data_IF_088953880355
#
_entry.id   IF_088953880355
#
_cell.length_a   1.000
_cell.length_b   1.000
_cell.length_c   1.000
_cell.angle_alpha   90.00
_cell.angle_beta   90.00
_cell.angle_gamma   90.00
#
_symmetry.space_group_name_H-M   'P 1'
#
loop_
_entity.id
_entity.type
_entity.pdbx_description
1 polymer ?
#
# COMPACT_ATOMS: atom_id res chain seq x y z
N UNK A 1 24.51 19.83 25.86
CA UNK A 1 23.93 18.58 25.38
C UNK A 1 23.17 19.36 24.13
N UNK A 2 23.86 19.45 23.06
CA UNK A 2 23.58 20.27 21.80
C UNK A 2 22.87 19.86 21.03
N UNK A 3 21.98 19.73 20.62
CA UNK A 3 20.90 18.99 19.60
C UNK A 3 21.47 19.33 17.83
N UNK A 4 22.21 18.56 17.64
CA UNK A 4 22.50 18.45 16.32
C UNK A 4 20.87 18.68 15.29
N UNK A 5 21.33 20.35 14.56
CA UNK A 5 20.11 20.88 14.04
C UNK A 5 19.84 19.88 12.67
N UNK A 6 21.16 18.63 12.29
CA UNK A 6 20.97 18.05 11.08
C UNK A 6 20.03 16.99 11.55
N UNK A 7 20.33 16.23 12.73
CA UNK A 7 19.52 15.08 13.26
C UNK A 7 17.88 15.41 13.29
N UNK A 8 16.95 16.67 13.89
CA UNK A 8 16.01 17.26 13.83
C UNK A 8 15.42 16.98 12.25
N UNK A 9 16.15 17.87 11.12
CA UNK A 9 16.00 17.82 9.37
C UNK A 9 15.59 16.00 8.97
N UNK A 10 16.75 15.39 9.58
CA UNK A 10 16.56 13.80 9.05
C UNK A 10 15.52 13.16 9.55
N UNK A 11 15.03 13.31 10.77
CA UNK A 11 13.81 12.70 11.24
C UNK A 11 12.60 13.25 11.27
N UNK A 12 12.35 14.60 10.17
CA UNK A 12 11.61 15.06 10.00
C UNK A 12 11.54 14.43 8.30
N UNK A 13 12.41 14.37 7.85
CA UNK A 13 12.76 13.88 6.18
C UNK A 13 12.67 12.14 6.23
N UNK A 14 12.84 11.30 7.52
CA UNK A 14 12.61 10.51 7.51
C UNK A 14 11.52 9.90 6.95
N UNK A 15 10.08 10.20 7.92
CA UNK A 15 8.91 9.98 7.64
C UNK A 15 8.44 10.61 6.19
N UNK A 16 8.61 11.24 5.36
CA UNK A 16 8.08 11.57 4.26
C UNK A 16 8.94 10.80 3.24
N UNK A 17 9.44 10.69 3.80
CA UNK A 17 11.01 9.39 2.70
C UNK A 17 10.55 8.00 2.41
N UNK A 18 9.84 7.21 4.15
CA UNK A 18 8.86 6.40 4.15
C UNK A 18 7.90 6.37 2.76
N UNK A 19 7.28 7.43 3.34
CA UNK A 19 6.21 7.70 3.07
C UNK A 19 5.76 7.73 1.60
N UNK A 20 7.34 8.28 0.63
CA UNK A 20 7.23 8.19 -0.75
C UNK A 20 7.47 6.84 -1.45
N UNK A 21 8.58 6.27 -0.50
CA UNK A 21 9.21 4.79 -1.17
C UNK A 21 8.46 3.83 -0.41
N UNK A 22 7.33 4.03 0.61
CA UNK A 22 6.05 2.73 0.49
C UNK A 22 4.96 2.99 -0.63
N UNK A 23 4.69 4.38 -1.34
CA UNK A 23 3.94 4.82 -2.60
C UNK A 23 4.51 4.05 -3.93
N UNK A 24 6.25 3.96 -3.96
CA UNK A 24 7.09 3.26 -4.57
C UNK A 24 6.90 2.16 -4.68
N UNK A 25 7.20 1.35 -3.50
CA UNK A 25 7.59 0.07 -3.53
C UNK A 25 6.21 -1.01 -3.14
N UNK A 26 5.18 -0.51 -2.60
CA UNK A 26 4.25 -1.16 -2.00
C UNK A 26 4.41 -1.99 -0.60
N UNK A 27 5.70 -1.96 -0.36
CA UNK A 27 6.21 -2.63 0.90
C UNK A 27 6.64 -1.41 2.32
N UNK A 28 6.08 -1.58 3.12
CA UNK A 28 6.70 -0.66 4.13
C UNK A 28 8.13 -1.21 4.72
N UNK A 29 7.98 -2.47 4.58
CA UNK A 29 9.25 -3.32 5.41
C UNK A 29 10.35 -2.88 3.99
N UNK A 30 10.20 -2.52 2.62
CA UNK A 30 11.10 -2.33 1.77
C UNK A 30 11.28 -0.84 1.88
N UNK A 31 10.00 -0.15 2.29
CA UNK A 31 10.52 1.45 2.12
C UNK A 31 11.13 1.77 3.54
N UNK A 32 10.99 1.18 4.54
CA UNK A 32 12.10 1.39 6.04
C UNK A 32 13.44 1.14 5.41
N UNK A 33 13.90 -0.20 4.78
CA UNK A 33 15.10 -0.55 4.55
C UNK A 33 15.82 0.49 3.51
N UNK A 34 15.17 1.13 2.43
CA UNK A 34 15.58 2.25 1.52
C UNK A 34 15.87 3.49 2.54
N UNK A 35 14.76 3.54 3.35
CA UNK A 35 15.11 4.99 3.83
C UNK A 35 16.59 4.81 4.69
N UNK A 36 16.63 3.67 5.34
CA UNK A 36 17.54 3.13 6.17
C UNK A 36 19.24 3.44 5.86
N UNK A 37 18.73 2.80 4.48
CA UNK A 37 19.95 2.46 3.35
C UNK A 37 20.45 4.27 2.86
N UNK A 38 19.62 4.72 2.70
CA UNK A 38 19.69 6.17 2.42
C UNK A 38 20.53 7.36 3.25
N UNK A 39 19.78 6.93 4.67
CA UNK A 39 20.81 7.47 5.73
C UNK A 39 21.95 7.18 6.07
N UNK A 40 22.28 5.75 5.77
CA UNK A 40 23.88 5.29 6.42
C UNK A 40 24.41 6.03 5.02
N UNK A 41 24.31 6.20 3.59
CA UNK A 41 24.69 6.65 2.93
C UNK A 41 25.25 8.67 2.98
N UNK A 42 24.42 9.23 3.82
CA UNK A 42 24.25 10.47 4.11
C UNK A 42 25.13 10.59 5.23
N UNK A 43 25.23 9.78 6.76
CA UNK A 43 26.66 9.18 7.30
C UNK A 43 27.45 9.05 7.07
N UNK A 44 27.76 8.54 5.49
CA UNK A 44 29.05 7.57 5.60
C UNK A 44 29.70 8.81 4.61
N UNK A 45 28.70 9.71 4.01
CA UNK A 45 29.88 10.71 3.04
C UNK A 45 30.83 11.62 3.84
N UNK A 46 32.26 11.88 3.58
CA UNK A 46 33.13 12.76 4.28
C UNK A 46 32.61 14.12 4.56
N UNK A 47 33.05 14.68 6.04
CA UNK A 47 32.24 16.23 5.96
C UNK A 47 32.54 17.20 4.90
N UNK A 48 33.20 17.09 4.65
CA UNK A 48 33.60 17.62 3.32
C UNK A 48 32.98 18.03 2.42
N UNK A 49 32.38 17.04 1.77
CA UNK A 49 31.12 16.48 0.97
C UNK A 49 29.87 16.97 1.43
N UNK A 50 29.62 16.52 2.76
CA UNK A 50 28.35 17.01 3.10
C UNK A 50 28.19 18.22 3.29
N UNK A 51 29.13 19.39 3.60
CA UNK A 51 29.02 20.40 3.82
C UNK A 51 28.82 21.38 2.30
N UNK A 52 29.20 20.55 1.13
CA UNK A 52 28.38 21.31 -0.17
C UNK A 52 26.87 20.77 -0.49
N UNK A 53 26.57 20.29 0.53
CA UNK A 53 24.91 19.92 -0.09
C UNK A 53 24.48 20.80 0.34
N UNK A 54 23.72 21.23 -0.40
CA UNK A 54 22.48 22.87 0.19
C UNK A 54 21.74 22.56 0.28
N UNK A 55 21.05 20.90 0.66
CA UNK A 55 19.86 20.62 1.22
C UNK A 55 20.11 19.51 1.22
N UNK A 56 19.99 18.96 2.42
CA UNK A 56 20.26 17.39 3.30
C UNK A 56 18.65 16.53 2.70
N UNK A 57 17.60 17.16 2.63
CA UNK A 57 16.64 16.83 2.75
C UNK A 57 16.35 16.15 0.74
N UNK A 58 16.28 17.05 0.09
CA UNK A 58 16.58 16.56 -0.95
C UNK A 58 17.55 15.91 -1.58
N UNK A 59 18.68 16.16 -1.27
CA UNK A 59 19.92 14.80 -1.39
C UNK A 59 19.27 13.45 -1.18
N UNK A 60 18.68 13.34 0.14
CA UNK A 60 17.75 12.03 0.29
C UNK A 60 16.75 11.25 -0.23
N UNK A 61 16.06 12.71 -0.80
CA UNK A 61 14.74 12.54 -1.26
C UNK A 61 15.29 11.92 -2.87
N UNK A 62 16.36 12.32 -3.43
CA UNK A 62 17.01 11.73 -4.38
C UNK A 62 17.79 10.42 -3.96
N UNK A 63 18.54 9.84 -3.61
CA UNK A 63 19.03 8.56 -3.02
C UNK A 63 17.70 7.69 -2.81
N UNK A 64 16.73 8.35 -1.90
CA UNK A 64 15.42 7.31 -2.16
C UNK A 64 15.18 7.15 -3.02
N UNK A 65 14.21 8.31 -4.07
CA UNK A 65 13.97 7.71 -5.23
C UNK A 65 14.87 6.85 -6.64
N UNK A 66 16.42 6.82 -6.15
CA UNK A 66 17.19 5.78 -7.02
C UNK A 66 16.85 5.05 -6.66
N UNK A 67 17.19 4.52 -5.72
CA UNK A 67 17.21 3.03 -4.75
C UNK A 67 15.73 2.77 -4.77
N UNK A 68 14.56 3.14 -4.88
CA UNK A 68 13.11 2.92 -5.46
C UNK A 68 13.26 2.69 -6.59
N UNK A 69 13.64 3.15 -7.58
CA UNK A 69 13.53 3.04 -9.05
C UNK A 69 14.14 1.87 -9.90
N UNK A 70 15.65 1.87 -8.75
CA UNK A 70 16.29 0.71 -9.21
C UNK A 70 15.62 -1.09 -8.37
N UNK A 71 14.99 -0.58 -7.70
CA UNK A 71 14.06 -1.99 -6.29
C UNK A 71 13.12 -2.01 -7.68
N UNK A 72 12.42 -1.35 -8.20
CA UNK A 72 11.62 -1.06 -9.26
C UNK A 72 11.19 -1.78 -10.02
N UNK A 73 12.52 -2.06 -10.86
CA UNK A 73 13.00 -2.58 -12.06
C UNK A 73 13.29 -3.80 -11.82
N UNK A 74 14.12 -4.56 -10.12
CA UNK A 74 14.10 -5.67 -9.89
C UNK A 74 12.82 -6.25 -9.47
N UNK A 75 11.99 -5.79 -9.13
CA UNK A 75 10.60 -6.16 -8.24
C UNK A 75 9.77 -6.90 -9.56
N UNK A 76 9.85 -6.51 -10.57
CA UNK A 76 8.91 -6.59 -11.68
C UNK A 76 9.35 -8.55 -11.89
N UNK A 77 10.68 -8.78 -12.09
CA UNK A 77 11.16 -9.48 -12.28
C UNK A 77 11.03 -10.60 -11.01
N UNK A 78 10.93 -10.05 -10.13
CA UNK A 78 10.74 -10.86 -8.70
C UNK A 78 9.52 -11.33 -8.65
N UNK A 79 8.53 -10.60 -9.12
CA UNK A 79 6.74 -10.62 -9.14
C UNK A 79 6.37 -11.90 -9.54
N UNK A 80 7.02 -12.00 -11.13
CA UNK A 80 6.90 -13.19 -12.38
C UNK A 80 7.27 -14.52 -11.44
N UNK A 81 7.70 -14.89 -10.55
CA UNK A 81 8.09 -15.99 -9.39
C UNK A 81 7.08 -15.94 -8.04
N UNK A 82 6.48 -14.57 -8.10
CA UNK A 82 5.55 -14.54 -7.05
C UNK A 82 4.71 -15.90 -7.23
N UNK A 83 4.37 -16.69 -6.16
CA UNK A 83 3.43 -17.59 -5.56
C UNK A 83 2.00 -16.62 -5.11
N UNK A 84 1.12 -16.52 -6.20
CA UNK A 84 -0.16 -16.01 -6.16
C UNK A 84 -0.16 -14.82 -6.77
N UNK A 85 -0.94 -14.31 -6.70
CA UNK A 85 -1.06 -12.19 -6.75
C UNK A 85 -0.03 -11.35 -6.26
N UNK A 86 0.57 -10.69 -6.38
CA UNK A 86 1.14 -9.82 -5.63
C UNK A 86 0.00 -8.74 -5.27
N UNK A 87 -0.53 -8.35 -3.76
CA UNK A 87 -1.00 -7.49 -3.16
C UNK A 87 0.05 -6.74 -2.33
N UNK A 88 -0.04 -5.14 -2.44
CA UNK A 88 0.89 -4.37 -1.99
C UNK A 88 0.33 -4.61 0.03
N UNK A 89 1.20 -4.71 0.87
CA UNK A 89 1.36 -4.38 2.03
C UNK A 89 0.59 -3.44 2.59
N UNK A 90 -0.64 -4.15 3.21
CA UNK A 90 -1.74 -3.52 3.95
C UNK A 90 -1.46 -2.11 5.18
N UNK A 91 -1.79 -1.05 5.29
CA UNK A 91 -1.15 -0.76 6.53
C UNK A 91 -2.39 -0.37 7.31
N UNK A 92 -2.36 -0.15 8.69
CA UNK A 92 -3.68 0.21 9.87
C UNK A 92 -3.40 1.48 9.82
N UNK A 93 -4.91 1.71 10.87
CA UNK A 93 -4.64 3.28 11.29
C UNK A 93 -3.57 4.02 11.71
N UNK A 94 -3.58 5.08 11.39
CA UNK A 94 -2.76 6.07 11.84
C UNK A 94 -2.77 5.86 13.96
N UNK A 95 -3.61 5.82 14.32
CA UNK A 95 -3.47 5.44 15.88
C UNK A 95 -3.12 4.53 16.33
N UNK A 96 -3.21 3.15 15.24
CA UNK A 96 -2.78 1.64 15.68
C UNK A 96 -1.20 1.43 15.82
N UNK A 97 -0.84 2.18 15.81
CA UNK A 97 1.40 2.37 15.42
C UNK A 97 1.46 3.02 16.82
N UNK A 98 2.39 2.08 17.30
CA UNK A 98 2.58 2.43 18.67
C UNK A 98 4.08 3.84 19.00
N UNK A 99 4.98 3.67 17.69
CA UNK A 99 5.69 4.94 17.25
C UNK A 99 4.83 6.10 16.93
N UNK A 100 5.16 7.45 17.27
CA UNK A 100 4.80 8.36 16.87
C UNK A 100 5.87 9.32 15.79
N UNK A 101 6.71 8.48 15.46
CA UNK A 101 7.75 8.49 14.20
C UNK A 101 7.86 7.40 13.38
N UNK A 102 6.34 6.36 13.70
CA UNK A 102 6.42 5.30 12.53
C UNK A 102 4.85 5.21 12.11
N UNK A 103 4.54 6.43 12.73
CA UNK A 103 2.84 7.31 12.47
C UNK A 103 3.17 7.71 10.56
N UNK A 104 3.09 6.74 9.37
CA UNK A 104 3.17 7.44 8.40
C UNK A 104 2.07 7.91 8.68
N UNK A 105 2.48 9.38 7.31
CA UNK A 105 1.15 10.03 7.12
C UNK A 105 0.23 10.11 6.06
N UNK A 106 -0.66 8.44 6.09
CA UNK A 106 -1.13 7.95 5.01
C UNK A 106 -2.45 8.94 5.34
N UNK A 107 -2.50 10.06 4.22
CA UNK A 107 -3.24 10.85 3.75
C UNK A 107 -4.59 9.62 2.85
N UNK A 108 -6.07 10.30 3.35
CA UNK A 108 -7.08 9.59 2.49
C UNK A 108 -6.48 9.24 1.04
N UNK A 109 -5.66 9.42 -0.16
CA UNK A 109 -5.13 9.49 -0.98
C UNK A 109 -4.62 7.64 -1.05
N UNK A 110 -4.14 7.21 0.14
CA UNK A 110 -3.13 5.74 -0.36
C UNK A 110 -3.97 4.92 -0.13
N UNK A 111 -5.48 4.80 -0.63
CA UNK A 111 -6.29 4.01 -1.07
C UNK A 111 -5.31 2.54 -1.23
N UNK A 112 -5.72 1.54 -0.88
CA UNK A 112 -5.68 0.09 -1.67
C UNK A 112 -5.32 -0.25 -2.95
N UNK A 113 -6.30 0.50 -3.39
CA UNK A 113 -7.02 0.59 -5.16
C UNK A 113 -5.94 1.46 -6.22
N UNK A 114 -5.09 2.39 -4.88
CA UNK A 114 -4.63 3.59 -5.91
C UNK A 114 -3.20 2.49 -5.81
N UNK A 115 -2.88 1.63 -4.90
CA UNK A 115 -1.25 1.18 -4.60
C UNK A 115 -0.74 0.29 -6.15
N UNK A 116 -2.52 -0.65 -5.72
CA UNK A 116 -2.98 -1.95 -7.12
C UNK A 116 -2.49 -1.14 -8.21
N UNK A 117 -3.23 0.36 -8.79
CA UNK A 117 -2.83 0.80 -9.69
C UNK A 117 -1.89 1.72 -9.77
N UNK A 118 -1.03 1.71 -8.82
CA UNK A 118 0.83 2.34 -9.30
C UNK A 118 1.17 0.58 -9.93
N UNK A 119 0.75 -0.58 -9.31
CA UNK A 119 1.58 -1.49 -9.68
C UNK A 119 1.39 -2.36 -11.29
N UNK A 120 0.22 -1.69 -11.69
CA UNK A 120 0.81 -1.55 -13.33
C UNK A 120 1.73 -0.61 -13.79
N UNK A 121 2.38 0.24 -13.60
CA UNK A 121 3.02 1.05 -13.83
C UNK A 121 4.20 0.57 -14.15
N UNK A 122 5.31 1.15 -15.40
CA UNK A 122 6.34 1.08 -15.50
C UNK A 122 7.30 1.73 -14.22
N UNK A 123 8.47 1.11 -13.83
CA UNK A 123 9.59 1.89 -12.59
C UNK A 123 9.33 3.62 -12.80
N UNK A 124 9.99 4.20 -14.21
CA UNK A 124 9.77 5.07 -14.76
C UNK A 124 8.33 6.02 -14.34
N UNK A 125 7.48 5.80 -14.92
CA UNK A 125 5.94 5.87 -14.73
C UNK A 125 5.39 6.33 -13.16
N UNK A 126 6.19 5.46 -12.52
CA UNK A 126 5.28 5.04 -10.77
C UNK A 126 6.20 6.51 -10.18
N UNK A 127 7.74 6.39 -10.41
CA UNK A 127 8.55 7.31 -9.84
C UNK A 127 7.99 8.67 -10.07
N UNK A 128 7.87 9.25 -11.67
CA UNK A 128 7.45 10.08 -12.21
C UNK A 128 6.62 10.84 -11.42
N UNK A 129 5.17 9.86 -11.75
CA UNK A 129 3.53 10.26 -11.14
C UNK A 129 4.13 10.42 -9.55
N UNK A 130 4.71 9.51 -8.37
CA UNK A 130 4.10 9.81 -7.06
C UNK A 130 4.96 10.88 -6.93
N UNK A 131 6.14 10.98 -7.26
CA UNK A 131 7.12 12.60 -7.02
C UNK A 131 6.43 13.41 -7.34
N UNK A 132 5.80 13.79 -8.51
CA UNK A 132 5.55 15.41 -9.13
C UNK A 132 4.05 15.27 -8.36
N UNK A 133 3.05 13.97 -8.70
CA UNK A 133 1.56 14.43 -8.75
C UNK A 133 1.08 14.17 -7.30
N UNK A 134 1.61 13.36 -6.32
CA UNK A 134 1.63 12.92 -4.67
C UNK A 134 2.50 14.48 -4.11
N UNK A 135 3.70 13.87 -4.53
CA UNK A 135 4.40 15.09 -3.35
C UNK A 135 4.52 16.63 -3.73
N UNK A 136 4.37 16.69 -5.18
CA UNK A 136 4.96 18.15 -5.75
C UNK A 136 5.70 18.63 -5.96
N UNK A 137 6.84 17.17 -5.99
CA UNK A 137 8.20 18.07 -6.84
C UNK A 137 7.94 18.22 -7.99
N UNK A 138 9.28 19.20 -8.64
CA UNK A 138 9.14 19.73 -9.62
C UNK A 138 9.82 19.11 -10.71
N UNK A 139 9.15 18.46 -12.18
CA UNK A 139 9.93 17.73 -12.75
C UNK A 139 11.57 17.89 -13.39
N UNK A 140 12.17 18.98 -13.29
CA UNK A 140 13.41 18.66 -13.31
C UNK A 140 14.12 18.26 -12.03
N UNK A 141 13.82 18.59 -10.79
CA UNK A 141 13.98 17.32 -9.64
C UNK A 141 13.94 16.07 -9.78
N UNK A 142 12.57 15.60 -10.20
CA UNK A 142 11.71 14.41 -10.98
C UNK A 142 13.08 13.95 -12.28
N UNK A 143 13.36 14.69 -13.21
CA UNK A 143 14.50 14.02 -13.86
C UNK A 143 15.67 13.43 -13.47
N UNK A 144 16.16 14.05 -12.47
CA UNK A 144 17.60 13.50 -11.76
C UNK A 144 17.36 12.50 -10.56
N UNK A 145 16.66 11.85 -10.66
CA UNK A 145 16.47 10.82 -9.84
C UNK A 145 16.26 9.45 -10.99
N UNK A 146 15.08 10.00 -12.21
CA UNK A 146 14.93 8.53 -13.07
C UNK A 146 15.94 8.84 -14.11
N UNK A 147 16.70 9.81 -14.23
CA UNK A 147 17.79 10.03 -15.11
C UNK A 147 17.51 10.34 -16.56
N UNK A 148 16.38 10.89 -16.46
CA UNK A 148 15.72 11.38 -18.10
C UNK A 148 15.73 13.08 -17.78
N UNK A 149 15.30 13.65 -19.22
CA UNK A 149 15.17 14.65 -19.58
C UNK A 149 13.56 15.14 -18.74
N UNK A 150 13.21 16.74 -18.16
CA UNK A 150 12.30 16.97 -17.52
C UNK A 150 10.88 16.84 -18.71
N UNK A 151 11.66 16.87 -20.01
CA UNK A 151 10.26 16.54 -21.15
C UNK A 151 9.58 15.41 -21.14
N UNK A 152 10.93 14.68 -20.81
CA UNK A 152 10.41 12.30 -20.80
C UNK A 152 9.52 12.36 -19.48
N UNK A 153 10.18 12.96 -18.29
CA UNK A 153 9.09 13.12 -16.94
C UNK A 153 7.97 13.41 -17.08
N UNK A 154 7.53 14.26 -18.06
CA UNK A 154 5.62 15.20 -18.16
C UNK A 154 5.46 13.92 -18.70
N UNK A 155 5.94 13.75 -19.79
CA UNK A 155 5.22 12.27 -20.61
C UNK A 155 5.09 11.19 -20.05
N UNK A 156 6.15 10.54 -19.11
CA UNK A 156 6.00 9.49 -18.11
C UNK A 156 4.70 9.81 -17.12
N UNK A 157 4.33 10.62 -16.39
CA UNK A 157 3.85 11.82 -15.53
C UNK A 157 2.32 11.38 -16.16
N UNK A 158 1.86 12.01 -17.48
CA UNK A 158 0.95 12.32 -18.19
C UNK A 158 0.56 10.71 -18.57
N UNK A 159 1.25 9.43 -18.92
CA UNK A 159 0.98 8.31 -19.07
C UNK A 159 -0.02 7.54 -17.91
N UNK A 160 0.78 8.09 -16.69
CA UNK A 160 0.12 7.34 -14.90
C UNK A 160 -0.66 8.06 -15.06
N UNK A 161 -1.27 9.33 -15.27
CA UNK A 161 -2.49 9.79 -15.29
C UNK A 161 -3.80 9.23 -15.92
N UNK A 162 -3.38 8.97 -17.72
CA UNK A 162 -4.28 7.87 -18.47
C UNK A 162 -4.75 6.66 -17.65
N UNK A 163 -3.37 6.14 -16.77
CA UNK A 163 -4.25 5.03 -15.91
C UNK A 163 -4.86 5.04 -14.86
N UNK A 164 -4.61 6.10 -13.74
CA UNK A 164 -5.33 6.48 -12.70
C UNK A 164 -6.81 7.21 -13.41
N UNK A 165 -7.17 7.73 -14.49
CA UNK A 165 -8.38 8.13 -14.34
C UNK A 165 -8.99 7.43 -15.49
N UNK A 166 -8.75 6.01 -16.06
CA UNK A 166 -9.78 5.13 -16.62
C UNK A 166 -10.67 5.27 -15.76
N UNK A 167 -11.96 5.04 -16.83
CA UNK A 167 -12.91 5.49 -15.76
C UNK A 167 -13.79 4.79 -14.84
N UNK A 168 -13.51 5.13 -13.50
CA UNK A 168 -13.70 5.39 -12.32
C UNK A 168 -14.77 5.80 -11.56
N UNK A 169 -15.72 5.69 -11.45
CA UNK A 169 -16.83 6.05 -10.70
C UNK A 169 -16.67 6.84 -9.42
N UNK A 170 -16.92 8.02 -8.99
CA UNK A 170 -17.02 8.59 -8.31
C UNK A 170 -16.77 8.21 -7.01
N UNK A 171 -15.85 8.37 -5.96
CA UNK A 171 -15.04 7.65 -4.80
C UNK A 171 -16.36 7.68 -4.11
N UNK A 172 -16.91 6.48 -3.55
CA UNK A 172 -18.01 6.29 -2.27
C UNK A 172 -17.24 6.72 -0.68
N UNK A 173 -18.18 7.88 -0.49
CA UNK A 173 -18.27 8.39 0.84
C UNK A 173 -17.72 7.08 1.63
N UNK A 174 -16.91 7.78 2.44
CA UNK A 174 -16.15 6.78 3.99
C UNK A 174 -16.93 6.56 4.40
N UNK A 175 -18.17 6.72 5.37
CA UNK A 175 -19.32 6.08 5.61
C UNK A 175 -20.16 5.38 5.11
N UNK A 176 -20.32 5.54 4.08
CA UNK A 176 -21.34 4.42 2.83
C UNK A 176 -20.44 3.47 2.64
N UNK A 177 -19.18 3.09 2.86
CA UNK A 177 -17.59 2.44 2.36
C UNK A 177 -17.89 1.23 3.85
N UNK A 178 -18.05 2.58 5.05
CA UNK A 178 -17.63 1.37 6.19
C UNK A 178 -19.71 0.56 6.30
N UNK A 179 -20.07 1.59 6.21
CA UNK A 179 -21.59 0.62 6.17
C UNK A 179 -21.55 -0.56 5.37
N UNK A 180 -21.23 -0.60 3.89
CA UNK A 180 -21.10 -1.59 3.35
C UNK A 180 -20.32 -2.41 3.61
N UNK A 181 -18.91 -2.25 4.19
CA UNK A 181 -18.21 -3.35 4.76
C UNK A 181 -18.65 -4.36 6.23
N UNK A 182 -19.38 -3.41 6.84
CA UNK A 182 -20.16 -3.94 8.04
C UNK A 182 -21.20 -5.11 7.61
N UNK A 183 -22.21 -4.81 6.69
CA UNK A 183 -22.49 -5.37 5.86
C UNK A 183 -22.45 -6.91 5.25
N UNK A 184 -21.26 -6.51 5.02
CA UNK A 184 -20.37 -7.93 4.40
C UNK A 184 -20.13 -8.71 5.19
N UNK A 185 -19.48 -8.14 6.51
CA UNK A 185 -18.82 -8.85 7.61
C UNK A 185 -19.89 -9.79 8.22
N UNK A 186 -20.84 -9.05 8.07
CA UNK A 186 -22.29 -9.51 8.80
C UNK A 186 -22.72 -10.79 8.36
N UNK A 187 -22.92 -10.73 6.87
CA UNK A 187 -23.22 -11.75 6.19
C UNK A 187 -22.42 -12.95 5.94
N UNK A 188 -21.39 -12.40 5.90
CA UNK A 188 -19.86 -13.50 6.17
C UNK A 188 -20.22 -14.32 7.22
N UNK A 189 -20.17 -14.00 8.44
CA UNK A 189 -20.07 -14.43 9.64
C UNK A 189 -21.22 -15.39 9.75
N UNK A 190 -22.33 -14.81 9.24
CA UNK A 190 -23.86 -16.00 9.36
C UNK A 190 -23.88 -16.76 8.00
N UNK A 191 -22.94 -16.77 7.71
CA UNK A 191 -23.22 -17.57 6.05
C UNK A 191 -24.46 -17.71 5.24
N UNK A 192 -24.35 -16.44 5.28
CA UNK A 192 -25.74 -15.62 4.27
C UNK A 192 -25.13 -15.20 3.12
N UNK A 193 -24.84 -16.34 2.29
CA UNK A 193 -24.35 -16.21 0.72
C UNK A 193 -25.07 -15.44 -0.32
N UNK A 194 -26.80 -15.55 0.31
CA UNK A 194 -27.68 -14.50 -0.78
C UNK A 194 -27.12 -13.06 -0.44
N UNK A 195 -27.59 -12.76 0.74
CA UNK A 195 -26.88 -11.45 1.13
C UNK A 195 -25.35 -10.94 0.53
N UNK A 196 -24.29 -11.80 0.51
CA UNK A 196 -23.37 -11.52 0.06
C UNK A 196 -23.41 -11.54 -1.75
N UNK A 197 -24.19 -12.08 -2.00
CA UNK A 197 -23.98 -12.14 -3.64
C UNK A 197 -24.37 -10.41 -3.84
N UNK A 198 -25.51 -9.99 -2.85
CA UNK A 198 -26.83 -9.06 -3.12
C UNK A 198 -25.33 -7.40 -2.76
N UNK A 199 -24.38 -7.92 -2.10
CA UNK A 199 -23.23 -7.08 -1.84
C UNK A 199 -21.78 -6.81 -3.00
N UNK A 200 -22.20 -7.98 -3.48
CA UNK A 200 -20.88 -7.63 -4.77
C UNK A 200 -21.19 -7.73 -6.36
N UNK A 201 -20.36 -6.75 -6.80
CA UNK A 201 -20.95 -6.79 -7.90
C UNK A 201 -20.62 -7.85 -8.84
N UNK A 202 -21.60 -7.87 -10.01
CA UNK A 202 -21.76 -9.14 -10.96
C UNK A 202 -20.21 -9.50 -11.34
N UNK A 203 -19.48 -8.49 -11.98
CA UNK A 203 -17.79 -8.71 -12.20
C UNK A 203 -16.59 -8.26 -11.19
N UNK A 204 -17.28 -8.62 -9.68
CA UNK A 204 -16.80 -8.41 -8.58
C UNK A 204 -15.23 -9.13 -9.06
N UNK A 205 -14.08 -8.59 -8.39
CA UNK A 205 -13.23 -9.60 -8.00
C UNK A 205 -12.49 -9.86 -6.58
N UNK A 206 -12.24 -11.25 -6.30
CA UNK A 206 -11.44 -11.21 -5.00
C UNK A 206 -9.70 -11.65 -5.68
N UNK A 207 -9.13 -11.04 -4.52
CA UNK A 207 -7.59 -11.35 -4.79
C UNK A 207 -6.96 -12.08 -3.37
N UNK A 208 -6.70 -13.25 -3.15
CA UNK A 208 -5.72 -13.68 -1.80
C UNK A 208 -4.44 -13.74 -2.10
N UNK A 209 -3.62 -13.12 -1.13
CA UNK A 209 -2.32 -13.20 -1.16
C UNK A 209 -1.52 -13.93 0.28
N UNK A 210 -1.34 -15.20 -0.49
CA UNK A 210 -0.66 -16.04 0.56
C UNK A 210 0.94 -15.94 0.46
N UNK A 211 1.53 -15.30 -0.20
CA UNK A 211 2.90 -14.92 -0.51
C UNK A 211 3.73 -16.64 -0.71
N UNK A 212 3.09 -17.25 -0.88
CA UNK A 212 3.71 -18.78 -0.63
C UNK A 212 3.80 -19.46 0.56
N UNK A 213 3.50 -18.84 1.98
CA UNK A 213 4.13 -19.05 3.16
C UNK A 213 2.86 -19.55 3.18
N UNK A 214 1.21 -19.04 3.30
CA UNK A 214 0.39 -19.77 4.03
C UNK A 214 -0.58 -19.88 2.58
N UNK A 215 -2.29 -20.59 2.73
CA UNK A 215 -2.73 -20.75 1.82
C UNK A 215 -3.85 -19.59 1.21
N UNK A 216 -3.96 -19.54 0.26
CA UNK A 216 -4.39 -18.72 -0.42
C UNK A 216 -5.19 -18.62 -1.98
N UNK A 217 -6.02 -18.34 -2.11
CA UNK A 217 -6.78 -18.09 -3.99
C UNK A 217 -5.86 -18.11 -4.40
N UNK A 218 -4.99 -18.92 -5.37
CA UNK A 218 -4.14 -19.07 -6.37
C UNK A 218 -4.22 -18.28 -7.57
N UNK A 219 -5.58 -18.33 -7.75
CA UNK A 219 -5.39 -17.15 -9.12
C UNK A 219 -6.85 -16.26 -8.48
N UNK A 220 -7.26 -15.08 -9.12
CA UNK A 220 -8.44 -14.26 -9.02
C UNK A 220 -9.19 -15.01 -9.15
N UNK A 221 -10.61 -14.54 -7.81
CA UNK A 221 -12.00 -15.32 -7.90
C UNK A 221 -12.85 -14.16 -8.93
N UNK A 222 -13.31 -14.46 -9.84
CA UNK A 222 -14.00 -13.58 -10.26
C UNK A 222 -15.39 -13.84 -10.48
N UNK A 223 -16.03 -12.56 -10.43
CA UNK A 223 -17.81 -12.97 -10.51
C UNK A 223 -18.19 -12.69 -8.93
N UNK A 224 -19.38 -12.10 -8.62
CA UNK A 224 -19.93 -12.33 -6.95
C UNK A 224 -20.01 -13.31 -6.36
N UNK A 225 -20.81 -13.88 -6.99
CA UNK A 225 -21.33 -15.46 -6.54
C UNK A 225 -20.65 -16.24 -6.26
N UNK A 226 -19.28 -16.25 -7.65
CA UNK A 226 -18.41 -17.21 -6.91
C UNK A 226 -17.33 -16.68 -5.87
N UNK A 227 -17.32 -15.56 -5.76
CA UNK A 227 -16.57 -15.33 -4.85
C UNK A 227 -17.47 -14.95 -3.04
N UNK A 228 -18.89 -15.02 -2.97
CA UNK A 228 -19.55 -15.72 -1.99
C UNK A 228 -19.63 -16.82 -1.74
N UNK A 229 -19.97 -17.82 -3.14
CA UNK A 229 -19.34 -19.07 -2.48
C UNK A 229 -18.00 -19.85 -1.59
N UNK A 230 -17.28 -19.39 -2.25
CA UNK A 230 -16.00 -19.07 -1.93
C UNK A 230 -15.38 -18.90 -0.58
N UNK A 231 -15.85 -17.51 0.22
CA UNK A 231 -16.33 -17.45 1.24
C UNK A 231 -17.03 -18.28 2.37
N UNK A 232 -18.53 -18.65 1.89
CA UNK A 232 -18.83 -19.22 2.90
C UNK A 232 -18.12 -20.79 3.10
N UNK A 233 -17.51 -21.39 2.04
CA UNK A 233 -17.09 -22.68 1.91
C UNK A 233 -15.84 -22.41 3.03
N UNK A 234 -14.81 -21.05 2.81
CA UNK A 234 -13.36 -20.57 3.51
C UNK A 234 -14.22 -20.91 5.22
N UNK A 235 -15.42 -19.99 5.13
CA UNK A 235 -16.16 -20.03 6.87
C UNK A 235 -15.98 -21.49 7.39
N UNK A 236 -16.57 -22.31 6.57
CA UNK A 236 -17.22 -22.98 7.39
C UNK A 236 -15.91 -24.62 7.85
N UNK A 237 -15.08 -23.88 7.00
CA UNK A 237 -13.44 -24.99 7.21
C UNK A 237 -12.95 -24.27 8.64
N UNK A 238 -13.14 -22.82 9.31
CA UNK A 238 -12.32 -22.24 10.13
C UNK A 238 -13.13 -22.19 11.63
N UNK A 239 -12.93 -22.68 12.63
CA UNK A 239 -13.51 -22.63 13.71
C UNK A 239 -13.98 -21.95 14.41
N UNK A 240 -13.59 -20.75 14.15
CA UNK A 240 -14.25 -19.31 14.40
C UNK A 240 -13.41 -17.77 13.68
N UNK A 241 -14.28 -17.59 12.74
CA UNK A 241 -14.14 -16.10 12.18
C UNK A 241 -14.24 -14.91 13.07
N UNK A 242 -13.14 -14.34 13.58
CA UNK A 242 -12.52 -13.24 15.01
C UNK A 242 -12.30 -12.38 13.39
N UNK A 243 -13.27 -11.83 12.88
CA UNK A 243 -13.54 -10.35 12.02
C UNK A 243 -13.36 -9.26 12.84
N UNK A 244 -12.99 -8.05 12.87
CA UNK A 244 -13.04 -7.11 13.19
C UNK A 244 -13.31 -5.86 12.21
N UNK A 245 -14.16 -5.03 12.18
CA UNK A 245 -13.82 -3.41 11.45
C UNK A 245 -12.41 -3.20 12.06
N UNK A 246 -12.02 -2.28 10.84
CA UNK A 246 -10.67 -1.27 11.26
C UNK A 246 -10.24 -0.42 9.75
N UNK A 247 -9.75 0.26 9.91
CA UNK A 247 -9.30 0.84 8.91
C UNK A 247 -7.95 -0.08 7.92
N UNK A 248 -7.74 0.21 6.75
CA UNK A 248 -6.80 -0.31 5.63
C UNK A 248 -6.22 0.45 4.96
N UNK A 249 -5.69 1.55 4.74
CA UNK A 249 -4.83 2.37 3.80
C UNK A 249 -5.95 3.13 4.01
N UNK A 250 -5.96 3.85 5.11
CA UNK A 250 -7.26 5.03 5.25
C UNK A 250 -8.94 4.61 4.54
N UNK A 251 -9.14 3.70 4.57
CA UNK A 251 -10.11 3.11 4.23
C UNK A 251 -11.23 1.77 5.16
N UNK A 252 -12.25 2.01 5.45
CA UNK A 252 -12.77 0.90 6.00
C UNK A 252 -12.69 -0.62 5.22
N UNK A 253 -12.29 -1.36 6.35
CA UNK A 253 -11.81 -2.76 5.93
C UNK A 253 -11.95 -4.10 7.26
N UNK A 254 -11.38 -5.19 6.84
CA UNK A 254 -11.79 -5.88 7.81
C UNK A 254 -9.82 -6.82 8.18
N UNK A 255 -10.30 -7.10 9.45
CA UNK A 255 -9.28 -7.99 9.94
C UNK A 255 -9.17 -8.83 10.37
N UNK A 256 -8.51 -10.30 10.57
CA UNK A 256 -9.01 -11.64 11.35
C UNK A 256 -7.50 -11.87 12.04
N UNK A 257 -8.42 -12.46 13.25
CA UNK A 257 -6.90 -12.48 14.39
C UNK A 257 -7.32 -14.06 14.57
N UNK A 258 -6.41 -15.13 15.12
CA UNK A 258 -6.12 -16.30 15.41
C UNK A 258 -5.58 -16.39 16.95
N UNK A 259 -5.95 -16.37 18.48
CA UNK A 259 -4.97 -16.54 19.25
C UNK A 259 -4.33 -15.14 19.47
N UNK A 260 -4.85 -13.95 18.91
CA UNK A 260 -4.22 -12.66 19.32
C UNK A 260 -2.90 -12.26 17.65
N UNK A 261 -2.82 -13.07 17.12
CA UNK A 261 -2.08 -13.39 15.67
C UNK A 261 -3.20 -12.91 14.83
N UNK A 262 -2.77 -11.53 13.86
CA UNK A 262 -3.58 -11.25 12.58
C UNK A 262 -2.81 -12.06 11.19
N UNK A 263 -4.11 -13.24 11.07
CA UNK A 263 -3.70 -14.19 9.91
C UNK A 263 -4.17 -13.20 8.38
N UNK A 264 -5.20 -12.62 8.58
CA UNK A 264 -5.93 -11.99 7.15
C UNK A 264 -6.09 -10.62 7.40
N UNK A 265 -5.83 -9.69 6.66
CA UNK A 265 -6.70 -8.18 6.21
C UNK A 265 -6.87 -7.92 4.90
N UNK A 266 -7.83 -8.10 4.88
CA UNK A 266 -8.87 -7.03 3.73
C UNK A 266 -9.26 -6.25 3.43
N UNK A 267 -8.87 -5.64 2.37
CA UNK A 267 -8.88 -4.44 1.94
C UNK A 267 -10.37 -4.41 0.86
N UNK A 268 -11.44 -3.28 0.77
CA UNK A 268 -11.98 -3.21 -0.03
C UNK A 268 -12.07 -1.98 -0.84
N UNK A 269 -12.54 -2.30 -2.20
CA UNK A 269 -13.04 -0.94 -3.71
C UNK A 269 -14.51 -1.30 -3.20
N UNK A 270 -15.33 -0.32 -3.14
CA UNK A 270 -16.65 0.17 -2.87
C UNK A 270 -17.19 1.20 -4.02
N UNK A 271 -17.88 0.30 -4.86
CA UNK A 271 -18.84 1.45 -5.48
C UNK A 271 -20.04 2.29 -5.71
N UNK A 272 -20.75 2.82 -4.81
CA UNK A 272 -21.82 2.95 -4.48
C UNK A 272 -22.01 2.11 -3.34
N UNK A 273 -22.52 1.14 -3.56
CA UNK A 273 -23.41 0.03 -2.77
C UNK A 273 -22.72 -1.38 -2.41
N UNK A 274 -21.91 -1.40 -3.79
CA UNK A 274 -21.55 -2.42 -4.35
C UNK A 274 -19.81 -3.06 -4.22
N UNK A 275 -19.61 -4.32 -3.68
CA UNK A 275 -18.00 -4.31 -3.45
C UNK A 275 -17.58 -4.45 -5.06
N UNK A 276 -16.79 -3.82 -5.45
CA UNK A 276 -15.77 -3.96 -6.91
C UNK A 276 -14.83 -5.43 -6.93
N UNK A 277 -13.63 -4.72 -5.51
CA UNK A 277 -12.67 -5.60 -5.47
C UNK A 277 -12.23 -6.20 -4.31
N UNK A 278 -11.94 -6.93 -3.18
CA UNK A 278 -11.47 -8.00 -2.02
C UNK A 278 -10.10 -8.05 -2.55
N UNK A 279 -8.82 -7.35 -1.95
CA UNK A 279 -8.04 -7.31 -1.93
C UNK A 279 -8.05 -8.45 0.02
N UNK A 280 -7.67 -9.91 0.04
CA UNK A 280 -7.19 -10.42 1.04
C UNK A 280 -5.97 -10.44 1.26
N UNK A 281 -5.11 -9.96 2.38
CA UNK A 281 -3.74 -10.25 2.52
C UNK A 281 -3.45 -11.13 3.62
N UNK A 282 -2.89 -12.34 3.54
CA UNK A 282 -2.79 -13.37 4.65
C UNK A 282 -1.11 -13.57 4.70
N UNK A 283 -0.43 -13.42 3.85
CA UNK A 283 1.66 -13.54 3.86
C UNK A 283 1.59 -12.73 5.30
N UNK A 284 2.16 -13.43 6.03
CA UNK A 284 2.63 -13.08 7.41
C UNK A 284 3.76 -12.20 7.74
N UNK A 285 4.57 -11.82 6.39
CA UNK A 285 6.03 -10.73 5.81
C UNK A 285 5.17 -9.84 5.89
N UNK A 286 3.57 -9.73 5.29
CA UNK A 286 3.10 -8.07 5.21
C UNK A 286 1.85 -7.61 6.39
N UNK A 287 2.28 -8.49 7.10
CA UNK A 287 1.09 -8.36 8.69
C UNK A 287 1.97 -8.15 9.69
N UNK A 288 3.00 -7.97 10.03
CA UNK A 288 3.83 -7.41 10.94
C UNK A 288 3.54 -6.52 11.75
N UNK A 289 3.36 -5.53 11.22
CA UNK A 289 2.74 -4.26 11.92
C UNK A 289 0.95 -4.54 11.92
N UNK A 290 0.56 -5.25 11.98
CA UNK A 290 -0.96 -5.41 12.84
C UNK A 290 -1.12 -6.17 13.92
N UNK A 291 -0.69 -5.60 14.52
CA UNK A 291 -0.27 -5.72 16.11
C UNK A 291 -1.17 -5.37 16.98
N UNK A 292 -1.94 -6.01 17.93
CA UNK A 292 -2.80 -5.38 19.02
C UNK A 292 -2.05 -4.37 19.47
N UNK A 293 -2.95 -3.07 18.90
CA UNK A 293 -2.69 -1.90 20.36
C UNK A 293 -2.81 -2.73 21.64
N UNK A 294 -1.56 -3.03 22.87
CA UNK A 294 -2.22 -3.85 24.01
C UNK A 294 -3.29 -2.75 24.80
N UNK A 295 -4.64 -3.49 25.36
CA UNK A 295 -5.24 -2.47 26.54
C UNK A 295 -4.59 -3.04 27.71
#
# INVERSE_FOLDING_TARGET
MSTDPGLHAIVRERRQLINIAYRLLGSLTDAEDVVQEACARWYALPRQQRETIESPGAWLTTVTGRICLDLLGSARARRERYVGEWVPEPLPDRSELDDPADRITLDESVSMAFLIVLESMTPAERVAFVLHDVFGYRFPEVAEIVGRTPAACRQLAASARRRIRAPRAPTTPTTQHADVVSSFKRAWRSNDISALIGLLDPAATMVGDGGGVVPAAPHPIEGGEQIARYLVELASRATALNLAETTVNGRPGLVSRYDGVTVMVAAFDVEGDLIKHIWAVRNPEKLRHWQDGAS
#
